data_IF_151718146838
#
_entry.id   IF_151718146838
#
_cell.length_a   1.000
_cell.length_b   1.000
_cell.length_c   1.000
_cell.angle_alpha   90.00
_cell.angle_beta   90.00
_cell.angle_gamma   90.00
#
_symmetry.space_group_name_H-M   'P 1'
#
loop_
_entity.id
_entity.type
_entity.pdbx_description
1 polymer ?
#
# COMPACT_ATOMS: atom_id res chain seq x y z
N UNK A 1 9.90 -28.14 -6.23
CA UNK A 1 10.53 -27.01 -6.91
C UNK A 1 9.56 -25.57 -7.06
N UNK A 2 10.24 -24.44 -5.82
CA UNK A 2 8.99 -23.47 -5.99
C UNK A 2 9.11 -22.55 -7.39
N UNK A 3 7.90 -22.38 -7.60
CA UNK A 3 7.74 -21.83 -8.99
C UNK A 3 8.94 -20.14 -8.45
N UNK A 4 10.18 -19.66 -9.52
CA UNK A 4 10.26 -18.15 -9.03
C UNK A 4 9.66 -17.65 -9.53
N UNK A 5 8.99 -17.02 -8.94
CA UNK A 5 8.37 -15.76 -9.03
C UNK A 5 8.64 -14.77 -9.87
N UNK A 6 8.46 -14.62 -11.07
CA UNK A 6 8.89 -13.74 -12.03
C UNK A 6 7.98 -12.43 -12.33
N UNK A 7 8.74 -11.12 -11.79
CA UNK A 7 8.15 -10.26 -12.19
C UNK A 7 7.58 -9.64 -11.04
N UNK A 8 7.38 -7.79 -11.09
CA UNK A 8 7.16 -7.13 -9.65
C UNK A 8 5.50 -7.31 -9.25
N UNK A 9 5.22 -6.61 -8.50
CA UNK A 9 4.13 -6.75 -7.53
C UNK A 9 4.24 -4.83 -6.99
N UNK A 10 2.80 -4.64 -7.63
CA UNK A 10 2.85 -3.19 -6.77
C UNK A 10 1.83 -3.10 -5.71
N UNK A 11 1.80 -2.94 -4.50
CA UNK A 11 1.29 -3.33 -3.71
C UNK A 11 0.35 -2.02 -3.25
N UNK A 12 0.09 -1.21 -3.87
CA UNK A 12 -0.86 0.23 -3.43
C UNK A 12 -0.58 0.76 -5.01
N UNK A 13 -1.49 0.93 -5.81
CA UNK A 13 -2.47 2.09 -7.09
C UNK A 13 -4.01 2.35 -6.39
N UNK A 14 -3.65 3.11 -7.46
CA UNK A 14 -5.57 4.13 -7.53
C UNK A 14 -5.83 4.37 -9.22
N UNK A 15 -5.76 3.12 -9.91
CA UNK A 15 -5.50 3.19 -11.49
C UNK A 15 -7.07 3.06 -11.71
N UNK A 16 -8.14 3.69 -10.99
CA UNK A 16 -9.26 4.58 -10.70
C UNK A 16 -9.48 5.70 -11.02
N UNK A 17 -8.50 6.65 -9.94
CA UNK A 17 -8.36 7.71 -10.43
C UNK A 17 -8.58 8.55 -10.96
N UNK A 18 -9.52 10.15 -10.78
CA UNK A 18 -9.59 10.82 -12.63
C UNK A 18 -8.13 11.20 -12.60
N UNK A 19 -7.44 11.63 -11.93
CA UNK A 19 -5.93 11.96 -12.05
C UNK A 19 -5.08 11.30 -12.91
N UNK A 20 -5.66 9.48 -13.18
CA UNK A 20 -5.12 9.01 -14.27
C UNK A 20 -5.27 9.42 -15.41
N UNK A 21 -3.76 9.58 -16.39
CA UNK A 21 -4.36 10.10 -17.76
C UNK A 21 -4.81 8.63 -18.96
N UNK A 22 -4.59 7.70 -18.33
CA UNK A 22 -5.39 6.27 -19.09
C UNK A 22 -6.18 5.55 -18.01
N UNK A 23 -6.88 4.70 -19.13
CA UNK A 23 -8.08 4.05 -18.25
C UNK A 23 -6.72 2.85 -17.83
N UNK A 24 -7.82 2.53 -16.31
CA UNK A 24 -7.55 1.34 -15.95
C UNK A 24 -7.28 -0.38 -16.78
N UNK A 25 -7.71 -0.69 -17.63
CA UNK A 25 -7.48 -1.49 -18.95
C UNK A 25 -6.11 -1.15 -19.12
N UNK A 26 -5.72 0.14 -19.72
CA UNK A 26 -4.21 0.70 -20.54
C UNK A 26 -3.55 0.58 -19.30
N UNK A 27 -3.25 1.38 -18.19
CA UNK A 27 -2.42 1.14 -16.94
C UNK A 27 -1.90 -0.20 -16.62
N UNK A 28 -2.55 -1.27 -16.67
CA UNK A 28 -2.47 -2.33 -16.51
C UNK A 28 -1.95 -3.44 -17.38
N UNK A 29 -2.16 -2.60 -18.75
CA UNK A 29 -1.32 -3.81 -19.93
C UNK A 29 -0.24 -3.07 -20.00
N UNK A 30 0.52 -1.69 -20.18
CA UNK A 30 1.60 -0.95 -19.86
C UNK A 30 2.02 -1.41 -18.45
N UNK A 31 1.80 -1.67 -17.55
CA UNK A 31 2.37 -2.29 -16.19
C UNK A 31 2.81 -3.67 -16.64
N UNK A 32 2.00 -4.53 -16.91
CA UNK A 32 2.12 -6.34 -17.83
C UNK A 32 3.28 -6.02 -18.90
N UNK A 33 3.82 -5.29 -19.70
CA UNK A 33 4.72 -4.94 -20.48
C UNK A 33 6.23 -4.71 -19.96
N UNK A 34 5.87 -3.68 -18.88
CA UNK A 34 6.63 -3.59 -17.77
C UNK A 34 7.66 -4.62 -17.06
N UNK A 35 7.06 -5.80 -17.01
CA UNK A 35 6.94 -6.65 -16.01
C UNK A 35 6.71 -6.66 -14.46
N UNK A 36 5.40 -5.88 -14.52
CA UNK A 36 4.50 -6.56 -13.55
C UNK A 36 3.56 -7.00 -13.36
N UNK A 37 2.92 -8.36 -12.56
CA UNK A 37 2.65 -9.16 -12.51
C UNK A 37 1.67 -9.54 -11.50
N UNK A 38 1.45 -8.44 -10.40
CA UNK A 38 0.21 -8.22 -9.42
C UNK A 38 -0.12 -6.75 -9.50
N UNK A 39 -1.21 -6.57 -9.22
CA UNK A 39 -1.58 -5.40 -8.53
C UNK A 39 -2.77 -5.34 -7.50
N UNK A 40 -2.19 -4.43 -6.15
CA UNK A 40 -3.22 -4.29 -5.51
C UNK A 40 -3.92 -3.03 -5.64
N UNK A 41 -5.38 -2.91 -6.24
CA UNK A 41 -6.37 -1.37 -6.35
C UNK A 41 -6.33 -1.26 -5.11
N UNK A 42 -6.54 0.15 -4.44
CA UNK A 42 -6.95 0.92 -3.42
C UNK A 42 -8.71 1.34 -3.33
N UNK A 43 -8.95 1.17 -2.46
CA UNK A 43 -10.02 1.76 -2.04
C UNK A 43 -9.93 2.88 -0.58
N UNK A 44 -10.70 3.85 -1.19
CA UNK A 44 -10.86 4.78 0.65
C UNK A 44 -11.72 5.47 0.73
N UNK A 45 -12.90 5.48 0.03
CA UNK A 45 -13.87 5.19 0.14
C UNK A 45 -15.40 4.35 -0.24
N UNK A 46 -16.02 4.46 0.11
CA UNK A 46 -17.28 3.66 -0.58
C UNK A 46 -17.26 3.41 -2.52
N UNK A 47 -17.03 4.91 -2.77
CA UNK A 47 -17.24 4.41 -4.58
C UNK A 47 -15.52 4.00 -4.69
N UNK A 48 -14.47 4.32 -4.57
CA UNK A 48 -13.60 4.02 -4.35
C UNK A 48 -13.30 2.34 -4.56
N UNK A 49 -13.81 2.17 -2.97
CA UNK A 49 -13.99 0.46 -2.64
C UNK A 49 -14.96 -0.17 -4.11
N UNK A 50 -16.01 -0.06 -3.91
CA UNK A 50 -16.89 -0.07 -5.36
C UNK A 50 -15.90 -0.59 -7.04
N UNK A 51 -15.52 0.87 -7.20
CA UNK A 51 -14.48 0.82 -8.58
C UNK A 51 -13.54 -0.13 -8.10
N UNK A 52 -12.36 -0.25 -6.93
CA UNK A 52 -11.30 -0.87 -7.31
C UNK A 52 -11.43 -2.87 -7.13
N UNK A 53 -13.13 -3.36 -6.54
CA UNK A 53 -13.54 -4.61 -6.59
C UNK A 53 -13.82 -4.86 -7.95
N UNK A 54 -14.42 -3.57 -8.99
CA UNK A 54 -14.61 -4.24 -10.04
C UNK A 54 -14.01 -4.47 -10.75
N UNK A 55 -12.82 -3.63 -10.65
CA UNK A 55 -11.52 -3.77 -11.77
C UNK A 55 -11.07 -5.34 -11.16
N UNK A 56 -10.85 -5.01 -10.02
CA UNK A 56 -10.32 -6.86 -9.09
C UNK A 56 -10.92 -7.90 -10.31
N UNK A 57 -12.14 -8.23 -10.11
CA UNK A 57 -13.12 -8.85 -11.17
C UNK A 57 -12.95 -9.32 -11.73
N UNK A 58 -12.27 -8.11 -12.91
CA UNK A 58 -12.62 -8.35 -14.14
C UNK A 58 -11.14 -8.57 -14.71
N UNK A 59 -10.17 -8.81 -13.69
CA UNK A 59 -8.47 -9.44 -14.11
C UNK A 59 -8.12 -10.54 -12.86
N UNK A 60 -7.50 -11.12 -13.35
CA UNK A 60 -7.14 -12.36 -12.56
C UNK A 60 -5.17 -11.85 -11.46
N UNK A 61 -5.06 -11.27 -12.48
CA UNK A 61 -3.94 -10.58 -11.25
C UNK A 61 -4.32 -9.33 -10.79
N UNK A 62 -5.23 -8.76 -10.15
CA UNK A 62 -5.18 -8.01 -9.56
C UNK A 62 -6.18 -8.17 -8.27
N UNK A 63 -6.21 -7.26 -7.11
CA UNK A 63 -6.82 -7.89 -6.04
C UNK A 63 -7.72 -6.54 -5.65
N UNK A 64 -8.17 -6.60 -4.57
CA UNK A 64 -9.11 -4.91 -4.00
C UNK A 64 -8.69 -4.84 -2.34
N UNK A 65 -8.44 -3.86 -1.93
CA UNK A 65 -8.68 -3.10 -0.61
C UNK A 65 -9.84 -2.60 -0.50
N UNK A 66 -10.36 -2.40 0.40
CA UNK A 66 -11.95 -2.17 1.21
C UNK A 66 -11.28 -0.91 1.78
N UNK A 67 -11.66 0.19 1.99
CA UNK A 67 -11.51 1.21 3.45
C UNK A 67 -12.07 2.69 3.33
N UNK A 68 -11.94 2.94 4.06
CA UNK A 68 -12.38 4.50 4.86
C UNK A 68 -11.10 5.38 4.81
N UNK A 69 -10.71 6.11 3.89
CA UNK A 69 -9.14 6.68 4.14
C UNK A 69 -9.43 7.68 5.56
N UNK A 70 -8.79 8.24 6.19
CA UNK A 70 -8.59 9.39 7.03
C UNK A 70 -9.42 11.15 7.03
N UNK A 71 -9.22 11.12 5.16
CA UNK A 71 -9.95 12.15 4.35
C UNK A 71 -11.48 12.61 5.20
N UNK A 72 -12.03 10.96 4.64
CA UNK A 72 -13.57 10.76 4.36
C UNK A 72 -14.16 9.65 5.93
N UNK A 73 -13.69 9.65 6.80
CA UNK A 73 -13.54 9.31 8.29
C UNK A 73 -14.98 9.81 8.81
N UNK A 74 -15.29 11.17 8.16
CA UNK A 74 -17.07 11.58 8.58
C UNK A 74 -17.85 10.70 7.89
N UNK A 75 -17.93 10.07 7.25
CA UNK A 75 -18.99 8.98 6.26
C UNK A 75 -18.94 7.59 7.06
N UNK A 76 -18.19 7.34 8.27
CA UNK A 76 -18.57 6.43 8.48
C UNK A 76 -18.09 5.10 8.11
N UNK A 77 -17.79 4.14 8.73
CA UNK A 77 -17.30 2.70 8.49
C UNK A 77 -18.44 1.86 7.47
N UNK A 78 -19.78 1.92 8.23
CA UNK A 78 -20.50 1.53 7.79
C UNK A 78 -20.73 1.59 5.98
N UNK A 79 -20.27 2.59 5.82
CA UNK A 79 -19.95 3.01 4.02
C UNK A 79 -19.13 1.73 3.38
N UNK A 80 -18.44 0.79 3.99
CA UNK A 80 -17.43 0.09 3.23
C UNK A 80 -17.63 -1.49 3.16
N UNK A 81 -18.82 -1.52 4.47
CA UNK A 81 -18.95 -2.82 4.76
C UNK A 81 -19.20 -3.64 3.62
N UNK A 82 -20.32 -3.03 2.90
CA UNK A 82 -21.06 -4.17 1.59
C UNK A 82 -19.72 -4.52 0.78
N UNK A 83 -18.83 -4.06 0.63
CA UNK A 83 -17.88 -4.30 0.15
C UNK A 83 -16.76 -5.53 0.30
N UNK A 84 -16.56 -5.76 1.69
CA UNK A 84 -15.48 -6.38 2.87
C UNK A 84 -15.29 -7.70 2.26
N UNK A 85 -16.39 -8.05 2.04
CA UNK A 85 -17.17 -9.95 1.43
C UNK A 85 -16.76 -10.16 0.09
N UNK A 86 -17.02 -9.22 -0.45
CA UNK A 86 -16.56 -9.38 -2.43
C UNK A 86 -15.35 -10.34 -2.80
N UNK A 87 -15.75 -10.94 -3.42
CA UNK A 87 -13.97 -11.40 -3.89
C UNK A 87 -13.46 -10.51 -4.13
N UNK A 88 -12.03 -11.62 -3.96
CA UNK A 88 -10.42 -10.63 -4.59
C UNK A 88 -10.40 -9.59 -3.26
N UNK A 89 -11.33 -9.25 -2.47
CA UNK A 89 -10.82 -8.26 -1.64
C UNK A 89 -9.82 -8.91 -0.44
N UNK A 90 -8.85 -8.07 -0.24
CA UNK A 90 -7.34 -8.78 0.45
C UNK A 90 -7.26 -7.93 1.67
N UNK A 91 -7.31 -7.07 1.62
CA UNK A 91 -7.35 -6.10 2.83
C UNK A 91 -8.24 -4.96 3.08
N UNK A 92 -8.73 -4.70 4.73
CA UNK A 92 -8.95 -3.26 5.09
C UNK A 92 -7.82 -2.17 4.58
N UNK A 93 -8.59 -1.27 4.14
CA UNK A 93 -7.58 0.06 3.57
C UNK A 93 -7.89 0.77 2.85
N UNK A 94 -7.22 1.55 2.24
CA UNK A 94 -6.47 2.48 2.71
C UNK A 94 -7.00 2.93 4.42
N UNK A 95 -6.78 3.31 5.11
CA UNK A 95 -7.25 3.46 6.55
C UNK A 95 -6.07 3.95 7.85
N UNK A 96 -6.10 4.93 7.90
CA UNK A 96 -5.45 5.44 9.20
C UNK A 96 -5.98 6.85 9.66
N UNK A 97 -4.39 7.91 9.62
CA UNK A 97 -4.66 9.37 10.34
C UNK A 97 -3.81 10.17 9.34
N UNK A 98 -4.23 11.30 9.20
CA UNK A 98 -3.85 12.21 8.22
C UNK A 98 -3.64 13.56 9.09
N UNK A 99 -2.96 13.95 9.77
CA UNK A 99 -2.77 15.70 11.00
C UNK A 99 -2.31 16.85 9.85
N UNK A 100 -1.67 16.17 8.78
CA UNK A 100 -1.20 17.37 6.94
C UNK A 100 -2.31 18.05 6.86
N UNK A 101 -3.24 17.20 6.43
CA UNK A 101 -4.37 17.46 5.38
C UNK A 101 -5.83 18.03 6.63
N UNK A 102 -6.25 16.93 7.25
CA UNK A 102 -7.59 17.40 7.96
C UNK A 102 -8.23 17.42 7.89
N UNK A 103 -8.72 16.77 6.53
CA UNK A 103 -9.99 16.69 5.81
C UNK A 103 -11.43 16.39 6.78
N UNK A 104 -11.27 15.19 7.39
CA UNK A 104 -11.50 15.13 9.02
C UNK A 104 -11.54 15.18 10.21
N UNK A 105 -12.21 15.96 11.10
CA UNK A 105 -11.18 16.03 12.44
C UNK A 105 -10.69 14.69 12.84
N UNK A 106 -9.38 15.28 13.81
CA UNK A 106 -8.94 14.06 14.48
C UNK A 106 -9.51 13.18 15.23
N UNK A 107 -10.52 13.80 16.26
CA UNK A 107 -11.58 12.67 17.43
C UNK A 107 -12.55 12.46 16.29
N UNK A 108 -12.45 12.64 14.91
CA UNK A 108 -13.13 11.46 14.14
C UNK A 108 -12.69 10.64 13.61
N UNK A 109 -11.28 10.97 13.17
CA UNK A 109 -10.51 9.78 12.59
C UNK A 109 -9.48 8.64 13.09
N UNK A 110 -9.56 9.30 14.70
CA UNK A 110 -8.88 8.12 15.07
C UNK A 110 -9.81 6.77 15.60
N UNK A 111 -11.62 7.35 16.47
CA UNK A 111 -12.06 6.02 16.36
C UNK A 111 -12.71 5.45 14.94
N UNK A 112 -12.79 6.05 13.57
CA UNK A 112 -13.09 5.10 12.49
C UNK A 112 -11.81 4.54 11.86
N UNK A 113 -10.49 4.78 12.29
CA UNK A 113 -9.04 3.89 12.15
C UNK A 113 -9.46 2.76 12.84
N UNK A 114 -9.32 2.62 14.61
CA UNK A 114 -9.93 1.82 15.11
C UNK A 114 -11.07 0.87 15.00
N UNK A 115 -12.18 1.19 14.70
CA UNK A 115 -13.04 0.52 13.93
C UNK A 115 -12.74 -0.59 12.58
N UNK A 116 -11.79 0.09 11.78
CA UNK A 116 -11.07 -0.40 10.44
C UNK A 116 -10.03 -1.25 11.15
N UNK A 117 -9.31 -1.76 12.23
CA UNK A 117 -8.84 -2.32 12.48
C UNK A 117 -9.29 -3.59 13.05
N UNK A 118 -10.43 -3.33 13.83
CA UNK A 118 -11.45 -4.53 14.29
C UNK A 118 -11.83 -5.19 13.18
N UNK A 119 -12.50 -4.59 12.28
CA UNK A 119 -12.59 -5.13 10.57
C UNK A 119 -11.47 -5.86 9.93
N UNK A 120 -10.40 -5.61 9.97
CA UNK A 120 -9.73 -6.78 9.94
C UNK A 120 -9.09 -7.82 10.15
N UNK A 121 -9.25 -7.12 11.85
CA UNK A 121 -9.44 -8.80 12.61
C UNK A 121 -10.56 -9.40 12.17
N UNK A 122 -11.54 -9.19 12.60
CA UNK A 122 -12.85 -9.95 12.03
C UNK A 122 -12.79 -10.91 10.75
N UNK A 123 -12.65 -9.99 9.64
CA UNK A 123 -12.76 -10.74 8.43
C UNK A 123 -11.20 -11.73 7.69
N UNK A 124 -10.30 -11.34 8.85
CA UNK A 124 -8.62 -11.99 8.71
C UNK A 124 -8.48 -11.28 7.44
N UNK A 125 -8.43 -10.14 7.10
CA UNK A 125 -7.91 -9.26 6.26
C UNK A 125 -6.57 -8.69 6.83
N UNK A 126 -5.74 -8.48 5.66
CA UNK A 126 -4.48 -7.67 6.25
C UNK A 126 -4.96 -6.38 6.09
N UNK A 127 -4.06 -5.36 6.86
CA UNK A 127 -4.62 -3.91 7.40
C UNK A 127 -3.63 -2.85 6.37
N UNK A 128 -4.05 -1.83 5.53
CA UNK A 128 -3.18 -0.99 5.00
C UNK A 128 -3.64 0.30 5.73
N UNK A 129 -2.37 0.67 6.43
CA UNK A 129 -2.68 1.75 6.94
C UNK A 129 -1.43 2.77 6.10
N UNK A 130 -2.34 4.28 6.25
CA UNK A 130 -2.11 5.91 6.00
C UNK A 130 -1.26 6.01 7.08
N UNK A 131 -0.69 6.83 7.01
CA UNK A 131 0.45 7.84 8.34
C UNK A 131 0.45 8.97 8.03
N UNK A 132 0.20 10.22 8.01
CA UNK A 132 0.64 11.31 8.00
C UNK A 132 0.96 12.17 8.93
N UNK A 133 2.02 13.02 9.47
CA UNK A 133 1.96 13.66 10.51
C UNK A 133 1.47 13.51 11.71
N UNK A 134 1.25 11.88 12.38
CA UNK A 134 0.25 11.29 13.08
C UNK A 134 1.28 10.26 13.69
N UNK A 135 2.44 9.94 14.07
CA UNK A 135 3.35 8.63 13.68
C UNK A 135 2.55 8.31 15.54
N UNK A 136 2.52 8.96 16.90
CA UNK A 136 2.07 8.81 17.82
C UNK A 136 0.87 7.85 17.98
N UNK A 137 -0.24 8.88 17.57
CA UNK A 137 -1.49 8.56 17.58
C UNK A 137 -1.62 7.03 16.59
N UNK A 138 -1.00 7.15 15.48
CA UNK A 138 -1.02 5.69 15.09
C UNK A 138 -0.71 4.46 15.23
N UNK A 139 0.67 4.83 16.76
CA UNK A 139 1.02 3.63 17.31
C UNK A 139 0.34 3.49 18.74
N UNK A 140 -0.33 4.62 19.11
CA UNK A 140 -1.41 4.22 20.52
C UNK A 140 -2.63 3.73 20.31
N UNK A 141 -3.01 3.64 18.77
CA UNK A 141 -4.24 3.04 18.39
C UNK A 141 -3.94 1.40 18.18
N UNK A 142 -3.33 1.34 17.10
CA UNK A 142 -2.21 0.18 16.97
C UNK A 142 -2.43 -0.61 18.76
N UNK A 143 -1.55 0.00 19.45
CA UNK A 143 -1.12 -0.73 20.55
C UNK A 143 -2.40 -0.84 21.28
N UNK A 144 -3.76 0.03 21.83
CA UNK A 144 -4.64 0.38 22.11
C UNK A 144 -6.06 -0.91 21.20
N UNK A 145 -5.78 -1.47 20.16
CA UNK A 145 -6.59 -2.33 19.44
C UNK A 145 -6.17 -3.67 19.64
N UNK A 146 -4.61 -3.95 19.57
CA UNK A 146 -4.27 -4.75 18.83
C UNK A 146 -3.80 -5.49 17.35
N UNK A 147 -2.69 -4.93 16.93
CA UNK A 147 -2.48 -4.51 15.48
C UNK A 147 -2.87 -6.50 14.74
N UNK A 148 -3.47 -6.33 13.60
CA UNK A 148 -3.42 -7.39 13.16
C UNK A 148 -1.99 -8.16 12.12
N UNK A 149 -1.90 -9.35 12.49
CA UNK A 149 -0.71 -10.17 11.76
C UNK A 149 -0.40 -9.55 11.02
N UNK A 150 -0.76 -9.44 9.56
CA UNK A 150 -0.69 -8.70 8.06
C UNK A 150 -0.82 -7.13 8.66
N UNK A 151 -0.01 -6.17 8.45
CA UNK A 151 -0.32 -5.06 8.55
C UNK A 151 0.87 -4.29 7.91
N UNK A 152 0.41 -3.43 6.93
CA UNK A 152 1.29 -2.76 6.23
C UNK A 152 1.08 -1.13 6.38
N UNK A 153 2.23 -0.36 6.56
CA UNK A 153 2.13 0.68 6.56
C UNK A 153 2.83 1.22 4.94
N UNK A 154 1.81 1.89 4.55
CA UNK A 154 2.11 2.49 3.10
C UNK A 154 2.46 3.28 2.84
N UNK A 155 3.29 3.31 1.58
CA UNK A 155 3.57 4.93 1.54
C UNK A 155 4.76 5.23 2.61
N UNK A 156 5.43 4.54 2.84
CA UNK A 156 6.10 4.69 4.37
C UNK A 156 7.22 6.14 3.72
N UNK A 157 6.44 6.72 4.78
CA UNK A 157 7.21 8.48 4.58
C UNK A 157 8.05 9.11 5.78
N UNK A 158 8.52 8.01 6.85
CA UNK A 158 9.01 8.25 8.17
C UNK A 158 10.51 8.12 7.51
N UNK A 159 11.43 8.21 9.19
CA UNK A 159 12.93 8.15 9.00
C UNK A 159 12.68 6.53 9.95
N UNK A 160 14.08 6.21 10.04
CA UNK A 160 14.87 5.24 10.81
C UNK A 160 14.43 5.17 11.97
N UNK A 161 13.90 6.62 12.72
CA UNK A 161 13.11 5.78 14.12
C UNK A 161 11.26 5.34 14.21
N UNK A 162 10.90 5.64 13.17
CA UNK A 162 9.41 5.51 12.94
C UNK A 162 9.78 4.16 12.04
N UNK A 163 10.45 3.94 11.40
CA UNK A 163 10.57 2.37 10.64
C UNK A 163 11.15 1.12 11.59
N UNK A 164 11.66 1.62 12.79
CA UNK A 164 12.10 0.31 13.92
C UNK A 164 10.90 0.37 14.58
N UNK A 165 10.12 1.72 14.74
CA UNK A 165 9.02 1.30 15.72
C UNK A 165 7.82 0.42 15.26
N UNK A 166 7.51 0.19 13.58
CA UNK A 166 6.92 0.18 12.79
C UNK A 166 7.21 -1.52 12.59
N UNK A 167 8.03 -1.43 12.89
CA UNK A 167 9.16 -3.16 12.67
C UNK A 167 9.29 -4.13 13.86
N UNK A 168 8.95 -3.20 14.88
CA UNK A 168 9.15 -3.81 16.16
C UNK A 168 7.63 -4.61 16.72
N UNK A 169 6.49 -3.77 15.84
CA UNK A 169 5.57 -4.11 15.70
C UNK A 169 4.96 -5.29 15.09
N UNK A 170 6.03 -5.55 14.06
CA UNK A 170 5.96 -6.78 13.06
C UNK A 170 5.35 -6.47 11.19
N UNK A 171 5.19 -4.97 11.07
CA UNK A 171 4.61 -4.52 10.37
C UNK A 171 5.64 -4.61 8.96
N UNK A 172 4.97 -4.34 8.10
CA UNK A 172 5.72 -4.33 6.37
C UNK A 172 5.49 -3.29 5.76
N UNK A 173 6.61 -2.30 6.06
CA UNK A 173 7.11 -1.16 5.15
C UNK A 173 7.17 -1.12 3.85
N UNK A 174 5.85 -0.83 3.22
CA UNK A 174 6.10 0.04 1.48
C UNK A 174 6.75 1.07 1.17
N UNK A 175 7.34 1.08 0.30
CA UNK A 175 7.98 2.65 -0.44
C UNK A 175 7.58 2.59 -2.16
N UNK A 176 7.59 3.62 -2.08
CA UNK A 176 6.69 4.51 -2.95
C UNK A 176 7.83 5.28 -3.47
N UNK A 177 7.35 5.96 -4.75
CA UNK A 177 8.37 6.77 -5.81
C UNK A 177 9.53 7.75 -5.08
N UNK A 178 8.91 8.18 -3.95
CA UNK A 178 9.59 9.06 -2.98
C UNK A 178 10.73 8.64 -2.70
N UNK A 179 11.14 7.22 -2.39
CA UNK A 179 12.71 7.03 -2.23
C UNK A 179 13.81 7.44 -3.25
N UNK A 180 12.74 7.44 -4.43
CA UNK A 180 13.79 8.10 -5.53
C UNK A 180 13.99 9.64 -5.95
N UNK A 181 14.19 10.53 -4.69
CA UNK A 181 13.38 11.63 -4.70
C UNK A 181 14.84 12.24 -3.92
N UNK A 182 15.51 13.45 -4.60
CA UNK A 182 16.96 13.88 -4.44
C UNK A 182 16.99 13.90 -2.98
N UNK A 183 16.08 14.77 -2.63
CA UNK A 183 16.14 14.91 -0.78
C UNK A 183 15.82 13.97 0.66
N UNK A 184 14.82 12.49 -0.37
CA UNK A 184 14.61 11.89 0.46
C UNK A 184 16.03 10.55 1.72
N UNK A 185 16.21 11.31 2.14
CA UNK A 185 17.56 10.95 2.75
C UNK A 185 17.28 9.77 3.57
N UNK A 186 16.26 10.35 4.92
CA UNK A 186 15.92 9.65 6.05
C UNK A 186 14.85 8.12 5.77
N UNK A 187 14.02 8.58 4.55
CA UNK A 187 13.26 7.69 3.67
C UNK A 187 14.55 6.58 3.55
N UNK A 188 15.58 6.60 2.65
CA UNK A 188 16.75 5.76 1.97
C UNK A 188 17.36 4.88 3.18
N UNK A 189 17.48 5.54 4.81
CA UNK A 189 17.75 5.44 5.55
C UNK A 189 17.03 4.33 6.48
N UNK A 190 15.71 4.55 6.26
CA UNK A 190 14.88 3.32 6.41
C UNK A 190 14.77 2.56 5.68
N UNK A 191 14.66 2.28 4.79
CA UNK A 191 14.77 1.43 3.33
C UNK A 191 16.07 0.89 3.89
N UNK A 192 16.86 1.40 4.23
CA UNK A 192 18.50 0.44 4.61
C UNK A 192 18.62 -0.65 5.43
N UNK A 193 17.75 -0.01 6.95
CA UNK A 193 17.33 -0.77 7.72
C UNK A 193 16.10 -1.66 7.86
N UNK A 194 15.15 -1.57 6.76
CA UNK A 194 14.14 -2.75 6.45
C UNK A 194 14.50 -4.02 6.18
N UNK A 195 14.62 -4.93 7.31
CA UNK A 195 14.42 -6.45 6.73
C UNK A 195 14.10 -6.82 5.29
N UNK A 196 14.88 -7.48 4.52
CA UNK A 196 14.22 -7.80 3.39
C UNK A 196 13.02 -8.04 3.29
N UNK A 197 12.56 -9.01 4.42
CA UNK A 197 11.05 -9.73 4.77
C UNK A 197 10.19 -9.13 5.44
N UNK A 198 10.41 -7.68 5.34
CA UNK A 198 9.11 -7.05 5.75
C UNK A 198 9.40 -5.85 4.84
N UNK A 199 10.17 -5.67 3.17
CA UNK A 199 10.17 -4.70 2.88
C UNK A 199 8.99 -4.87 1.50
N UNK A 200 8.04 -4.07 1.25
CA UNK A 200 7.08 -3.85 0.23
C UNK A 200 7.44 -2.78 -1.07
N UNK A 201 7.02 -2.41 -2.00
CA UNK A 201 7.37 -1.46 -2.71
C UNK A 201 5.72 -1.19 -3.79
N UNK A 202 5.47 -0.25 -3.81
CA UNK A 202 4.83 0.64 -4.55
C UNK A 202 4.69 1.86 -5.64
N UNK A 203 3.49 2.12 -6.01
CA UNK A 203 3.91 3.41 -7.03
C UNK A 203 3.06 4.60 -6.53
N UNK A 204 1.77 3.88 -5.95
CA UNK A 204 1.15 4.78 -4.81
C UNK A 204 0.37 5.86 -6.60
N UNK A 205 0.34 5.07 -7.83
CA UNK A 205 -0.34 6.08 -8.98
C UNK A 205 -1.37 6.51 -8.67
N UNK A 206 -2.08 7.62 -9.03
CA UNK A 206 -1.36 8.25 -10.22
C UNK A 206 -0.37 9.52 -9.30
N UNK A 207 0.39 9.22 -8.17
CA UNK A 207 1.13 10.25 -7.47
C UNK A 207 1.99 9.77 -7.48
N UNK A 208 3.16 10.84 -6.95
CA UNK A 208 4.47 10.37 -6.19
C UNK A 208 5.46 9.31 -7.41
N UNK A 209 4.81 9.68 -8.67
CA UNK A 209 5.83 9.23 -9.93
C UNK A 209 7.21 9.24 -9.81
N UNK A 210 8.21 8.04 -9.50
CA UNK A 210 9.68 7.78 -9.52
C UNK A 210 10.60 8.80 -10.18
N UNK A 211 12.03 9.09 -10.13
CA UNK A 211 12.66 9.54 -11.09
C UNK A 211 13.06 8.47 -12.21
N UNK A 212 13.20 9.13 -13.40
CA UNK A 212 12.78 10.18 -13.92
C UNK A 212 11.46 11.17 -14.49
N UNK A 213 10.42 10.17 -13.96
CA UNK A 213 9.24 10.59 -14.48
C UNK A 213 8.73 11.74 -13.69
N UNK A 214 9.30 12.14 -12.39
CA UNK A 214 8.80 13.28 -11.56
C UNK A 214 8.21 14.36 -12.11
N UNK A 215 6.84 14.81 -11.60
CA UNK A 215 6.18 15.64 -12.05
C UNK A 215 5.46 14.99 -13.37
N UNK A 216 4.83 14.01 -13.35
CA UNK A 216 3.91 13.63 -14.06
C UNK A 216 3.26 12.82 -13.30
N UNK A 217 2.00 12.28 -14.01
CA UNK A 217 1.12 11.31 -13.51
C UNK A 217 1.94 10.24 -13.48
N UNK A 218 1.84 9.30 -12.28
CA UNK A 218 2.77 8.14 -12.07
C UNK A 218 1.48 6.99 -12.55
N UNK A 219 2.09 5.88 -12.78
CA UNK A 219 1.87 4.68 -13.14
C UNK A 219 1.99 3.30 -12.59
N UNK A 220 1.11 1.94 -12.66
CA UNK A 220 1.90 1.09 -12.18
C UNK A 220 3.10 0.35 -12.45
N UNK A 221 2.98 0.63 -13.97
CA UNK A 221 4.42 0.41 -14.75
C UNK A 221 5.97 0.75 -14.20
N UNK A 222 5.30 1.94 -13.25
CA UNK A 222 6.89 2.29 -13.13
C UNK A 222 7.46 1.85 -11.30
N UNK A 223 6.71 0.73 -10.93
CA UNK A 223 6.98 -0.22 -9.72
C UNK A 223 8.30 -0.27 -9.44
N UNK A 224 8.81 -0.90 -11.18
CA UNK A 224 9.70 -1.45 -11.13
C UNK A 224 10.94 -0.49 -10.81
N UNK A 225 11.07 0.78 -11.18
CA UNK A 225 12.07 1.97 -10.67
C UNK A 225 12.05 2.22 -9.58
N UNK A 226 11.17 1.82 -8.80
CA UNK A 226 10.83 2.17 -7.46
C UNK A 226 11.76 0.73 -6.78
N UNK A 227 11.59 -0.43 -6.97
CA UNK A 227 12.39 -1.39 -6.51
C UNK A 227 13.57 -1.76 -7.22
N UNK A 228 14.19 -1.22 -8.35
CA UNK A 228 15.47 -1.14 -9.07
C UNK A 228 16.00 -0.36 -8.36
N UNK A 229 15.53 1.27 -7.80
CA UNK A 229 16.53 2.13 -6.52
C UNK A 229 16.72 1.56 -5.32
N UNK A 230 15.81 0.85 -5.03
CA UNK A 230 15.95 0.23 -3.71
C UNK A 230 17.02 -1.16 -3.64
N UNK A 231 17.40 -1.61 -4.46
CA UNK A 231 17.89 -2.95 -4.70
C UNK A 231 19.34 -2.22 -4.89
N UNK A 232 19.42 -1.41 -5.53
CA UNK A 232 20.82 -0.64 -6.17
C UNK A 232 21.36 0.11 -5.00
N UNK A 233 20.52 0.70 -4.07
CA UNK A 233 20.94 1.56 -2.88
C UNK A 233 21.78 0.63 -1.74
N UNK A 234 20.60 -0.85 -1.77
CA UNK A 234 21.19 -1.99 -0.84
C UNK A 234 21.98 -2.95 -1.50
N UNK A 235 22.38 -2.96 -2.65
CA UNK A 235 23.91 -3.35 -3.32
C UNK A 235 22.84 -4.74 -3.49
N UNK A 236 21.77 -5.17 -3.95
CA UNK A 236 21.17 -6.23 -4.24
C UNK A 236 21.11 -6.41 -5.51
N UNK A 237 21.16 -7.66 -6.20
CA UNK A 237 20.69 -7.94 -7.51
C UNK A 237 19.27 -7.69 -7.74
N UNK A 238 19.03 -6.94 -8.73
CA UNK A 238 18.02 -6.68 -9.27
C UNK A 238 16.22 -7.54 -9.28
N UNK A 239 16.68 -8.40 -9.89
CA UNK A 239 15.85 -9.69 -10.27
C UNK A 239 15.45 -10.52 -8.61
N UNK A 240 16.93 -10.65 -7.75
CA UNK A 240 16.21 -11.28 -7.04
C UNK A 240 15.93 -10.61 -5.41
N UNK A 241 15.78 -9.13 -5.96
CA UNK A 241 14.80 -8.21 -5.47
C UNK A 241 13.83 -7.95 -5.81
N UNK A 242 13.16 -8.69 -6.44
CA UNK A 242 12.05 -8.31 -7.58
C UNK A 242 11.01 -9.66 -7.11
N UNK A 243 12.12 -10.74 -7.00
CA UNK A 243 11.52 -11.87 -6.47
C UNK A 243 11.24 -12.02 -4.62
N UNK A 244 12.45 -11.55 -4.00
CA UNK A 244 12.18 -11.30 -2.61
C UNK A 244 10.55 -10.26 -1.96
N UNK A 245 10.35 -9.24 -2.54
CA UNK A 245 9.40 -7.81 -2.72
C UNK A 245 7.88 -9.03 -3.10
N UNK A 246 8.17 -9.37 -4.44
CA UNK A 246 7.18 -10.50 -4.69
C UNK A 246 6.33 -11.01 -3.65
N UNK A 247 7.31 -12.25 -3.00
CA UNK A 247 7.56 -13.18 -2.01
C UNK A 247 6.76 -13.04 -0.80
N UNK A 248 7.19 -10.80 -0.50
CA UNK A 248 6.85 -10.47 0.54
C UNK A 248 5.18 -9.88 0.54
N UNK A 249 5.03 -9.30 -0.48
CA UNK A 249 3.90 -8.93 -0.82
C UNK A 249 2.77 -10.36 -1.28
N UNK A 250 3.04 -11.26 -0.89
CA UNK A 250 1.88 -12.42 -1.41
C UNK A 250 2.21 -13.06 0.48
N UNK A 251 2.85 -12.78 1.07
CA UNK A 251 2.74 -12.89 2.46
C UNK A 251 2.27 -12.13 3.47
N UNK A 252 2.48 -10.59 2.87
CA UNK A 252 1.46 -9.56 3.35
C UNK A 252 -0.13 -9.82 3.15
N UNK A 253 -0.70 -10.42 1.85
CA UNK A 253 -1.91 -10.44 1.41
C UNK A 253 -2.01 -11.85 1.43
N UNK A 254 -2.55 -12.66 2.65
CA UNK A 254 -2.11 -14.06 2.11
C UNK A 254 -3.50 -14.75 1.09
N UNK A 255 -4.20 -13.54 1.16
CA UNK A 255 -5.97 -13.85 0.52
C UNK A 255 -5.56 -13.88 -1.51
N UNK A 256 -3.95 -13.12 -1.65
CA UNK A 256 -3.68 -13.50 -2.63
C UNK A 256 -3.69 -14.80 -3.64
N UNK A 257 -3.40 -15.92 -2.93
CA UNK A 257 -3.47 -17.10 -2.96
C UNK A 257 -4.89 -18.22 -2.74
N UNK A 258 -5.91 -17.62 -1.94
CA UNK A 258 -6.81 -18.45 -2.08
C UNK A 258 -8.01 -18.56 -3.25
#
# INVERSE_FOLDING_TARGET
MSSVVTGWTDTHCHIHDDKMTTTSSESLHRAREAGVSRFVVIGTDAETSAAATAIAADHDDVWATVGLHPHDATNGVESIVPFITLPKVVAIGECGLDYYYEHSPRDIQIPVFAEQIALAKEHNLTLVIHTRDAWQDTFDVLDAEGMPENTIIHCFSGGAAEARQCLDRGAYLSFSGIVTFKNATDLREAALICPLDRLLIETDSPFLAPIPHRGRPNEPAYVGLVGTAIADLRGHNVAEFASATTANALAAFPRIHS
#
